data_IF_306387249436
#
_entry.id   IF_306387249436
#
_cell.length_a   1.000
_cell.length_b   1.000
_cell.length_c   1.000
_cell.angle_alpha   90.00
_cell.angle_beta   90.00
_cell.angle_gamma   90.00
#
_symmetry.space_group_name_H-M   'P 1'
#
loop_
_entity.id
_entity.type
_entity.pdbx_description
1 polymer ?
#
# COMPACT_ATOMS: atom_id res chain seq x y z
N UNK A 1 -12.62 -20.83 12.17
CA UNK A 1 -12.46 -20.29 13.45
C UNK A 1 -10.89 -19.66 13.27
N UNK A 2 -10.98 -18.35 12.81
CA UNK A 2 -9.60 -17.38 12.85
C UNK A 2 -9.08 -16.72 13.83
N UNK A 3 -8.32 -17.42 14.50
CA UNK A 3 -7.86 -16.50 15.91
C UNK A 3 -6.83 -15.18 15.93
N UNK A 4 -7.83 -14.30 16.07
CA UNK A 4 -7.57 -12.59 16.03
C UNK A 4 -6.55 -12.28 16.80
N UNK A 5 -5.21 -12.48 16.83
CA UNK A 5 -4.03 -12.00 17.98
C UNK A 5 -4.37 -10.38 18.11
N UNK A 6 -4.51 -10.02 19.04
CA UNK A 6 -4.82 -8.46 19.20
C UNK A 6 -3.55 -8.50 19.82
N UNK A 7 -2.77 -8.04 19.03
CA UNK A 7 -1.53 -7.21 19.77
C UNK A 7 -0.83 -5.69 19.23
N UNK A 8 -1.09 -4.97 20.33
CA UNK A 8 -1.31 -3.43 20.36
C UNK A 8 -0.84 -2.43 18.74
N UNK A 9 -1.28 -1.35 18.89
CA UNK A 9 -1.51 -0.65 17.14
C UNK A 9 -3.14 -0.98 16.63
N UNK A 10 -4.31 0.00 17.14
CA UNK A 10 -5.49 -0.60 16.03
C UNK A 10 -5.61 -0.78 14.76
N UNK A 11 -4.18 -0.91 14.30
CA UNK A 11 -4.08 -1.20 12.44
C UNK A 11 -4.54 -2.55 12.24
N UNK A 12 -5.41 -2.62 11.67
CA UNK A 12 -6.24 -4.07 11.34
C UNK A 12 -4.39 -4.61 10.33
N UNK A 13 -4.23 -5.89 11.00
CA UNK A 13 -3.23 -6.37 10.02
C UNK A 13 -4.13 -7.39 9.03
N UNK A 14 -4.73 -6.74 8.01
CA UNK A 14 -4.97 -7.23 6.51
C UNK A 14 -3.67 -7.93 5.95
N UNK A 15 -3.99 -8.84 5.87
CA UNK A 15 -3.06 -10.35 5.15
C UNK A 15 -2.61 -9.40 3.73
N UNK A 16 -1.63 -9.46 3.72
CA UNK A 16 -1.18 -8.91 2.11
C UNK A 16 -0.80 -9.89 1.58
N UNK A 17 -2.53 -9.82 0.85
CA UNK A 17 -2.65 -10.28 -0.71
C UNK A 17 -1.04 -9.56 -1.61
N UNK A 18 -0.62 -10.42 -2.04
CA UNK A 18 0.82 -10.27 -2.56
C UNK A 18 1.43 -8.83 -3.21
N UNK A 19 2.69 -8.22 -2.93
CA UNK A 19 3.12 -7.35 -2.76
C UNK A 19 2.78 -6.00 -4.03
N UNK A 20 2.40 -6.75 -5.28
CA UNK A 20 1.52 -6.64 -6.39
C UNK A 20 0.26 -5.74 -6.31
N UNK A 21 -0.75 -6.51 -5.08
CA UNK A 21 -1.68 -5.88 -4.51
C UNK A 21 -1.84 -4.85 -3.77
N UNK A 22 -0.20 -4.13 -3.19
CA UNK A 22 -0.48 -3.39 -2.54
C UNK A 22 0.13 -2.01 -3.33
N UNK A 23 0.85 -2.43 -4.60
CA UNK A 23 1.19 -1.20 -5.51
C UNK A 23 -0.09 -0.57 -6.69
N UNK A 24 -0.98 -1.73 -6.68
CA UNK A 24 -2.28 -1.59 -7.54
C UNK A 24 -2.75 -0.74 -6.52
N UNK A 25 -3.74 -0.90 -5.63
CA UNK A 25 -4.28 -0.35 -3.92
C UNK A 25 -3.52 1.08 -3.89
N UNK A 26 -2.31 1.54 -3.94
CA UNK A 26 -1.75 2.50 -3.81
C UNK A 26 -1.94 3.16 -4.68
N UNK A 27 -1.85 2.87 -6.42
CA UNK A 27 -2.27 3.91 -7.27
C UNK A 27 -3.67 4.45 -7.49
N UNK A 28 -4.38 2.78 -7.33
CA UNK A 28 -5.77 3.13 -7.03
C UNK A 28 -6.30 4.79 -6.28
N UNK A 29 -5.76 4.47 -4.86
CA UNK A 29 -6.09 5.72 -3.99
C UNK A 29 -5.68 7.15 -4.67
N UNK A 30 -4.35 6.82 -4.94
CA UNK A 30 -3.90 8.17 -5.61
C UNK A 30 -4.61 8.81 -6.74
N UNK A 31 -4.97 7.95 -7.20
CA UNK A 31 -5.98 8.25 -8.26
C UNK A 31 -7.70 8.75 -8.06
N UNK A 32 -8.07 8.25 -6.96
CA UNK A 32 -9.22 8.92 -6.12
C UNK A 32 -8.88 9.72 -5.32
N UNK A 33 -7.77 9.73 -4.73
CA UNK A 33 -7.02 11.56 -4.12
C UNK A 33 -7.21 12.99 -4.93
N UNK A 34 -6.28 12.58 -6.14
CA UNK A 34 -6.71 13.35 -6.85
C UNK A 34 -8.07 13.77 -7.49
N UNK A 35 -8.92 12.82 -7.99
CA UNK A 35 -9.88 13.04 -8.54
C UNK A 35 -11.43 14.07 -7.75
N UNK A 36 -10.79 13.27 -5.93
CA UNK A 36 -11.02 14.18 -5.16
C UNK A 36 -11.04 15.40 -4.98
N UNK A 37 -9.75 16.08 -5.46
CA UNK A 37 -8.91 17.32 -5.06
C UNK A 37 -8.18 17.11 -4.00
N UNK A 38 -7.97 15.96 -3.17
CA UNK A 38 -7.20 15.47 -1.94
C UNK A 38 -5.63 15.95 -2.21
N UNK A 39 -5.39 17.20 -2.63
CA UNK A 39 -3.54 17.31 -4.14
C UNK A 39 -2.81 16.76 -2.68
N UNK A 40 -2.65 17.22 -1.42
CA UNK A 40 -1.91 16.55 -0.63
C UNK A 40 -1.63 15.43 -0.13
N UNK A 41 -3.00 14.59 -0.12
CA UNK A 41 -2.92 12.85 -0.27
C UNK A 41 -2.34 12.70 -1.23
N UNK A 42 -2.47 12.84 -2.42
CA UNK A 42 -2.04 12.80 -3.72
C UNK A 42 -1.18 12.58 -3.95
N UNK A 43 -0.31 13.70 -3.08
CA UNK A 43 1.30 13.85 -3.72
C UNK A 43 1.66 12.22 -2.85
N UNK A 44 1.37 12.53 -0.99
CA UNK A 44 2.13 11.52 -0.49
C UNK A 44 1.87 10.26 -1.02
N UNK A 45 0.77 9.78 -1.67
CA UNK A 45 0.22 8.51 -2.21
C UNK A 45 1.12 8.24 -3.27
N UNK A 46 1.65 9.30 -4.22
CA UNK A 46 2.55 9.27 -4.99
C UNK A 46 4.19 8.77 -4.81
N UNK A 47 4.26 9.33 -4.03
CA UNK A 47 5.56 9.12 -3.06
C UNK A 47 5.66 7.85 -2.43
N UNK A 48 4.25 7.19 -1.72
CA UNK A 48 3.81 6.10 -1.64
C UNK A 48 4.51 4.84 -2.80
N UNK A 49 3.69 5.27 -3.98
CA UNK A 49 3.38 4.24 -5.02
C UNK A 49 5.11 4.01 -5.09
N UNK A 50 6.07 5.15 -5.47
CA UNK A 50 7.70 4.96 -5.72
C UNK A 50 8.68 3.47 -4.97
N UNK A 51 7.88 4.05 -3.59
CA UNK A 51 8.61 3.06 -2.66
C UNK A 51 8.11 1.59 -2.74
N UNK A 52 6.75 1.67 -2.99
CA UNK A 52 6.07 0.14 -2.74
C UNK A 52 6.77 -0.45 -4.53
N UNK A 53 6.96 -0.07 -5.35
CA UNK A 53 7.34 -0.31 -6.36
C UNK A 53 8.71 -0.73 -6.49
N UNK A 54 9.46 -0.04 -5.97
CA UNK A 54 11.22 -0.07 -5.58
C UNK A 54 11.33 -1.31 -4.82
N UNK A 55 10.33 -1.60 -3.46
CA UNK A 55 10.53 -2.92 -2.84
C UNK A 55 9.80 -3.70 -3.38
N UNK A 56 8.71 -3.59 -3.90
CA UNK A 56 8.52 -4.78 -5.25
C UNK A 56 9.68 -5.58 -5.68
N UNK A 57 10.09 -4.85 -6.73
CA UNK A 57 11.41 -4.87 -7.96
C UNK A 57 12.33 -5.76 -6.87
N UNK A 58 12.83 -5.33 -5.65
CA UNK A 58 13.58 -5.59 -4.96
C UNK A 58 13.38 -7.02 -5.29
N UNK A 59 12.07 -7.42 -4.38
CA UNK A 59 11.20 -8.74 -4.19
C UNK A 59 11.68 -9.57 -4.93
N UNK A 60 11.60 -9.39 -6.43
CA UNK A 60 11.27 -10.33 -7.89
C UNK A 60 12.73 -9.93 -8.24
N UNK A 61 13.70 -9.53 -7.73
CA UNK A 61 14.96 -9.65 -8.52
C UNK A 61 16.03 -10.48 -7.57
N UNK A 62 16.20 -11.62 -8.08
CA UNK A 62 16.80 -12.72 -7.00
C UNK A 62 18.61 -12.35 -7.27
N UNK A 63 19.38 -12.42 -6.18
CA UNK A 63 20.67 -12.02 -5.92
C UNK A 63 21.11 -13.46 -7.05
#
# INVERSE_FOLDING_TARGET
MADVVRIGSGVPRIPIRRADDLVGRIETLKIEAAARGFGTLAYFLDTALIEATSQARRALAPC
#
